data_IF_304770961625
#
_entry.id   IF_304770961625
#
_cell.length_a   1.000
_cell.length_b   1.000
_cell.length_c   1.000
_cell.angle_alpha   90.00
_cell.angle_beta   90.00
_cell.angle_gamma   90.00
#
_symmetry.space_group_name_H-M   'P 1'
#
loop_
_entity.id
_entity.type
_entity.pdbx_description
1 polymer ?
#
# COMPACT_ATOMS: atom_id res chain seq x y z
N UNK A 1 -10.69 19.92 2.12
CA UNK A 1 -9.63 19.92 2.79
C UNK A 1 -10.13 20.82 3.56
N UNK A 2 -10.78 22.22 4.20
CA UNK A 2 -11.11 23.05 4.81
C UNK A 2 -11.16 22.40 5.70
N UNK A 3 -12.74 21.62 6.07
CA UNK A 3 -13.17 20.97 7.05
C UNK A 3 -11.82 20.20 7.57
N UNK A 4 -11.07 19.29 6.75
CA UNK A 4 -10.25 18.64 6.92
C UNK A 4 -8.84 19.16 8.19
N UNK A 5 -8.79 20.45 8.13
CA UNK A 5 -7.77 21.04 8.24
C UNK A 5 -8.06 21.56 9.19
N UNK A 6 -9.34 21.90 9.97
CA UNK A 6 -10.40 22.70 10.76
C UNK A 6 -10.10 21.73 11.94
N UNK A 7 -10.45 20.02 11.53
CA UNK A 7 -10.56 18.97 12.42
C UNK A 7 -9.59 18.10 12.36
N UNK A 8 -8.22 18.48 11.85
CA UNK A 8 -7.29 17.92 12.20
C UNK A 8 -7.33 16.28 11.38
N UNK A 9 -8.47 15.96 10.62
CA UNK A 9 -7.97 14.58 9.67
C UNK A 9 -7.55 14.85 8.64
N UNK A 10 -6.56 13.53 8.53
CA UNK A 10 -5.92 13.09 7.24
C UNK A 10 -7.18 12.97 5.93
N UNK A 11 -7.21 13.17 4.90
CA UNK A 11 -7.73 12.63 3.71
C UNK A 11 -6.28 12.21 2.47
N UNK A 12 -6.76 10.74 2.89
CA UNK A 12 -5.49 9.74 2.26
C UNK A 12 -6.49 8.90 0.50
N UNK A 13 -5.49 9.27 -0.20
CA UNK A 13 -5.87 8.85 -1.65
C UNK A 13 -5.06 7.24 -2.00
N UNK A 14 -5.63 6.25 -1.91
CA UNK A 14 -5.20 5.17 -2.18
C UNK A 14 -4.93 4.90 -4.01
N UNK A 15 -3.85 4.29 -3.50
CA UNK A 15 -3.76 3.62 -5.11
C UNK A 15 -4.36 2.18 -5.90
N UNK A 16 -5.69 2.56 -6.32
CA UNK A 16 -6.83 1.82 -6.55
C UNK A 16 -6.96 1.32 -8.42
N UNK A 17 -7.30 0.25 -8.45
CA UNK A 17 -7.46 -0.47 -9.81
C UNK A 17 -8.36 0.45 -10.79
N UNK A 18 -8.62 1.83 -10.82
CA UNK A 18 -9.72 2.60 -11.74
C UNK A 18 -8.82 3.25 -12.70
N UNK A 19 -7.88 2.99 -12.91
CA UNK A 19 -7.22 4.09 -13.84
C UNK A 19 -7.13 5.38 -13.59
N UNK A 20 -6.99 5.53 -12.55
CA UNK A 20 -6.79 7.23 -12.26
C UNK A 20 -5.40 6.95 -11.54
N UNK A 21 -4.45 8.16 -11.16
CA UNK A 21 -3.19 8.00 -10.56
C UNK A 21 -2.44 6.50 -10.69
N UNK A 22 -2.10 5.91 -11.19
CA UNK A 22 -1.37 4.80 -11.58
C UNK A 22 -0.22 4.69 -12.20
N UNK A 23 0.38 5.98 -11.68
CA UNK A 23 1.57 6.23 -11.67
C UNK A 23 1.80 7.29 -10.14
N UNK A 24 3.26 6.26 -9.70
CA UNK A 24 3.70 7.22 -8.57
C UNK A 24 3.92 8.40 -8.80
N UNK A 25 4.44 8.71 -10.06
CA UNK A 25 4.82 10.36 -10.32
C UNK A 25 3.58 11.50 -9.75
N UNK A 26 2.69 10.93 -11.49
CA UNK A 26 1.52 12.34 -11.17
C UNK A 26 1.02 11.68 -9.50
N UNK A 27 0.70 10.66 -8.94
CA UNK A 27 0.04 10.27 -7.65
C UNK A 27 0.63 11.76 -6.76
N UNK A 28 1.94 11.80 -6.86
CA UNK A 28 2.97 12.69 -5.97
C UNK A 28 2.63 13.95 -6.08
N UNK A 29 2.34 14.16 -7.45
CA UNK A 29 2.19 15.70 -8.25
C UNK A 29 0.95 16.18 -8.19
N UNK A 30 -0.36 15.30 -8.31
CA UNK A 30 -1.55 15.18 -7.28
C UNK A 30 -1.69 15.61 -5.83
N UNK A 31 -1.17 14.92 -5.15
CA UNK A 31 -1.06 15.09 -3.56
C UNK A 31 -0.89 16.69 -3.22
N UNK A 32 0.67 17.00 -4.18
CA UNK A 32 1.36 18.22 -4.05
C UNK A 32 0.61 19.93 -4.47
N UNK A 33 -0.28 19.43 -5.54
CA UNK A 33 -1.10 19.96 -6.09
C UNK A 33 -2.36 20.39 -5.02
N UNK A 34 -2.87 19.57 -4.30
CA UNK A 34 -4.00 19.87 -3.21
C UNK A 34 -3.15 20.56 -2.17
N UNK A 35 -2.09 21.38 -1.87
CA UNK A 35 -1.49 21.79 -1.15
C UNK A 35 -1.81 21.94 0.19
N UNK A 36 -1.89 20.82 0.65
CA UNK A 36 -2.61 20.70 2.46
C UNK A 36 -1.79 19.86 2.98
N UNK A 37 -1.25 19.63 4.39
CA UNK A 37 -0.67 18.98 4.90
C UNK A 37 -1.47 17.92 4.95
N UNK A 38 -2.47 17.92 5.56
CA UNK A 38 -3.80 16.76 5.26
C UNK A 38 -3.78 16.17 4.38
N UNK A 39 -3.34 16.22 3.15
CA UNK A 39 -3.61 15.01 1.95
C UNK A 39 -2.31 14.69 2.17
N UNK A 40 -2.97 13.44 2.16
CA UNK A 40 -1.53 12.56 1.90
C UNK A 40 -1.87 10.82 0.97
N UNK A 41 -0.96 9.87 0.57
CA UNK A 41 -1.15 8.87 0.02
C UNK A 41 -1.70 7.62 0.99
N UNK A 42 -2.54 6.74 1.21
CA UNK A 42 -2.97 5.47 1.94
C UNK A 42 -2.54 4.41 0.41
N UNK A 43 -1.16 3.96 0.71
CA UNK A 43 -0.69 3.48 -0.06
C UNK A 43 -0.94 1.74 -0.30
N UNK A 44 -1.52 0.92 -0.97
CA UNK A 44 -1.73 0.14 -1.19
C UNK A 44 -0.07 -0.85 -2.00
N UNK A 45 -0.06 -1.81 -1.20
CA UNK A 45 1.68 -2.17 -1.97
C UNK A 45 1.34 -3.72 -2.90
N UNK A 46 0.19 -4.26 -2.49
CA UNK A 46 -0.56 -5.52 -3.70
C UNK A 46 -0.77 -4.34 -4.90
N UNK A 47 -1.62 -3.33 -4.62
CA UNK A 47 -2.49 -2.52 -5.89
C UNK A 47 -1.42 -2.40 -6.82
N UNK A 48 0.03 -2.06 -6.46
CA UNK A 48 0.70 -1.01 -6.96
C UNK A 48 1.56 -2.24 -7.76
N UNK A 49 1.95 -3.31 -7.34
CA UNK A 49 2.25 -4.33 -8.44
C UNK A 49 2.22 -4.63 -10.06
N UNK A 50 0.27 -4.13 -10.26
CA UNK A 50 -0.13 -3.72 -11.96
C UNK A 50 0.67 -2.73 -12.39
N UNK A 51 1.31 -1.90 -11.90
CA UNK A 51 1.61 -0.73 -12.12
C UNK A 51 2.78 0.12 -12.27
N UNK A 52 3.94 -1.06 -11.49
CA UNK A 52 5.48 -1.16 -11.06
C UNK A 52 5.73 -1.77 -10.16
N UNK A 53 7.32 -1.37 -10.11
CA UNK A 53 7.54 -1.74 -8.75
C UNK A 53 7.39 -0.98 -7.51
N UNK A 54 6.52 -1.86 -6.29
CA UNK A 54 6.88 -1.01 -4.86
C UNK A 54 7.01 -0.59 -4.50
N UNK A 55 8.61 -0.99 -4.53
CA UNK A 55 9.94 0.37 -4.21
C UNK A 55 9.91 1.31 -4.96
N UNK A 56 9.57 1.22 -5.83
CA UNK A 56 9.83 2.72 -7.04
C UNK A 56 8.93 3.45 -6.27
N UNK A 57 7.55 3.36 -5.98
CA UNK A 57 6.49 3.30 -5.73
C UNK A 57 6.14 4.26 -3.86
N UNK A 58 7.02 3.45 -3.36
CA UNK A 58 7.35 3.76 -2.03
C UNK A 58 8.40 5.23 -2.09
N UNK A 59 9.42 4.75 -2.79
CA UNK A 59 10.67 5.59 -3.08
C UNK A 59 10.13 7.41 -3.63
N UNK A 60 8.90 7.11 -4.81
CA UNK A 60 8.31 8.54 -4.98
C UNK A 60 7.94 9.13 -4.61
N UNK A 61 6.39 8.38 -3.76
CA UNK A 61 5.63 8.66 -2.94
C UNK A 61 6.36 9.33 -1.61
N UNK A 62 7.23 9.01 -1.03
CA UNK A 62 8.57 9.17 0.32
C UNK A 62 7.23 9.91 0.90
N UNK A 63 7.58 10.82 1.84
CA UNK A 63 7.01 11.36 3.07
C UNK A 63 5.11 11.76 3.00
N UNK A 64 4.67 11.78 1.67
CA UNK A 64 3.20 11.51 1.28
C UNK A 64 2.54 10.19 1.77
N UNK A 65 3.30 9.48 2.24
CA UNK A 65 2.60 7.85 2.49
C UNK A 65 2.30 8.33 4.09
N UNK A 66 1.25 8.13 4.31
CA UNK A 66 0.52 8.37 5.98
C UNK A 66 0.10 6.88 6.38
N UNK A 67 -0.17 5.82 5.44
CA UNK A 67 -1.07 4.66 5.73
C UNK A 67 -0.63 3.96 4.94
N UNK A 68 -0.42 2.48 5.23
CA UNK A 68 -0.69 1.36 4.48
C UNK A 68 -1.75 0.17 4.45
N UNK A 69 -2.00 -0.26 2.53
CA UNK A 69 -2.69 -1.33 3.14
C UNK A 69 -1.75 -2.56 2.93
N UNK A 70 -1.48 -3.30 3.55
CA UNK A 70 -0.56 -4.53 3.84
C UNK A 70 -1.79 -5.41 2.41
N UNK A 71 -1.28 -5.52 1.28
CA UNK A 71 -2.02 -6.76 0.53
C UNK A 71 -0.61 -7.16 -0.32
N UNK A 72 -1.15 -8.68 -0.10
CA UNK A 72 -0.32 -9.62 -1.41
C UNK A 72 -0.74 -9.38 -2.48
N UNK A 73 0.43 -9.43 -3.14
CA UNK A 73 0.10 -10.10 -5.13
C UNK A 73 1.18 -10.93 -5.28
N UNK A 74 0.47 -11.87 -6.33
CA UNK A 74 1.30 -12.90 -6.67
C UNK A 74 1.15 -13.04 -8.33
N UNK A 75 2.38 -12.75 -9.09
CA UNK A 75 2.65 -12.26 -10.35
C UNK A 75 2.30 -13.82 -10.99
N UNK A 76 2.53 -14.86 -10.75
CA UNK A 76 2.20 -16.21 -11.19
C UNK A 76 0.89 -16.17 -10.85
N UNK A 77 -0.13 -16.11 -10.10
CA UNK A 77 -1.23 -16.62 -10.04
C UNK A 77 -2.14 -15.38 -11.23
N UNK A 78 -1.74 -14.26 -11.50
CA UNK A 78 -2.06 -13.51 -12.04
C UNK A 78 -1.89 -13.77 -13.76
N UNK A 79 -1.62 -14.80 -13.98
CA UNK A 79 -1.50 -15.24 -15.35
C UNK A 79 -2.27 -15.44 -16.41
N UNK A 80 -2.56 -15.41 -17.32
CA UNK A 80 -3.73 -15.03 -18.49
C UNK A 80 -4.85 -14.51 -18.25
N UNK A 81 -4.26 -12.74 -17.97
CA UNK A 81 -5.18 -12.08 -18.16
C UNK A 81 -6.11 -11.41 -17.35
N UNK A 82 -5.76 -12.88 -16.33
CA UNK A 82 -6.61 -12.80 -14.78
C UNK A 82 -6.40 -11.61 -13.50
N UNK A 83 -5.56 -10.27 -13.52
CA UNK A 83 -5.52 -9.73 -12.65
C UNK A 83 -5.74 -9.90 -11.23
N UNK A 84 -6.55 -9.91 -10.91
CA UNK A 84 -7.48 -10.59 -9.62
C UNK A 84 -7.22 -11.62 -8.61
N UNK A 85 -6.74 -12.62 -9.79
CA UNK A 85 -5.99 -14.14 -9.15
C UNK A 85 -5.08 -13.64 -8.10
N UNK A 86 -4.17 -12.79 -8.57
CA UNK A 86 -3.14 -12.32 -8.41
C UNK A 86 -3.29 -11.96 -6.55
N UNK A 87 -4.40 -11.40 -6.21
CA UNK A 87 -4.70 -11.31 -4.93
C UNK A 87 -5.59 -12.45 -4.01
N UNK A 88 -5.21 -13.72 -4.85
CA UNK A 88 -5.51 -15.37 -3.93
C UNK A 88 -4.36 -15.78 -2.96
N UNK A 89 -3.07 -15.03 -3.26
CA UNK A 89 -1.78 -14.99 -2.24
C UNK A 89 -2.27 -14.65 -1.17
N UNK A 90 -1.34 -15.42 -0.07
CA UNK A 90 -1.32 -15.07 1.13
C UNK A 90 -0.10 -14.20 1.77
N UNK A 91 -0.59 -13.37 2.60
CA UNK A 91 0.84 -12.60 3.12
C UNK A 91 2.31 -13.73 3.29
N UNK A 92 3.29 -12.50 2.66
CA UNK A 92 4.75 -13.51 2.29
C UNK A 92 4.81 -14.94 1.47
N UNK A 93 3.61 -15.12 0.39
CA UNK A 93 3.58 -16.43 0.25
C UNK A 93 3.64 -15.47 -1.80
N UNK A 94 3.12 -14.34 -2.10
CA UNK A 94 3.01 -13.63 -3.32
C UNK A 94 4.68 -13.16 -3.37
N UNK A 95 4.69 -12.26 -4.74
CA UNK A 95 5.61 -11.63 -5.36
C UNK A 95 5.94 -10.57 -4.97
N UNK A 96 5.25 -9.69 -4.02
CA UNK A 96 5.29 -8.04 -3.37
C UNK A 96 7.07 -7.80 -3.15
N UNK A 97 8.15 -8.41 -2.76
CA UNK A 97 9.21 -8.27 -2.16
C UNK A 97 9.14 -7.87 -1.00
N UNK A 98 8.39 -7.98 0.23
CA UNK A 98 8.55 -7.51 1.38
C UNK A 98 9.78 -7.29 1.80
N UNK A 99 10.30 -7.58 1.48
CA UNK A 99 12.19 -7.08 2.47
C UNK A 99 12.20 -6.14 2.02
N UNK A 100 12.32 -5.58 0.44
CA UNK A 100 12.76 -4.17 -0.23
C UNK A 100 11.71 -3.46 -0.05
N UNK A 101 10.27 -3.80 0.31
CA UNK A 101 9.34 -3.01 0.64
C UNK A 101 9.84 -2.10 1.76
N UNK A 102 10.21 -3.43 3.18
CA UNK A 102 10.08 -2.27 3.95
C UNK A 102 11.32 -1.92 4.40
N UNK A 103 13.13 -2.11 3.74
CA UNK A 103 13.53 -1.47 3.70
C UNK A 103 13.91 0.28 3.29
N UNK A 104 12.48 0.27 1.83
CA UNK A 104 12.52 0.93 1.24
C UNK A 104 11.37 1.92 2.40
N UNK A 105 10.63 1.43 3.24
CA UNK A 105 9.97 2.36 3.77
C UNK A 105 10.35 2.98 5.17
N UNK A 106 11.46 2.08 5.80
CA UNK A 106 12.37 2.67 6.65
C UNK A 106 13.52 3.58 6.36
N UNK A 107 13.97 3.90 5.04
CA UNK A 107 14.84 4.83 4.35
C UNK A 107 14.32 5.93 4.26
N UNK A 108 12.82 6.08 3.49
CA UNK A 108 12.54 6.40 3.79
C UNK A 108 11.56 7.88 5.22
N UNK A 109 11.67 6.74 6.40
CA UNK A 109 11.68 7.25 7.48
C UNK A 109 9.74 7.52 8.14
N UNK A 110 9.14 6.11 7.01
CA UNK A 110 7.57 5.84 7.73
C UNK A 110 7.73 5.45 9.09
N UNK A 111 6.57 6.26 9.07
CA UNK A 111 5.60 6.10 10.49
C UNK A 111 4.49 6.12 10.45
N UNK A 112 3.79 5.00 10.47
CA UNK A 112 2.49 5.57 10.24
C UNK A 112 1.84 3.99 10.61
N UNK A 113 0.73 3.92 10.29
CA UNK A 113 -0.16 2.48 10.63
C UNK A 113 -0.26 1.82 9.47
N UNK A 114 -0.29 0.43 9.48
CA UNK A 114 -0.28 -0.63 8.38
C UNK A 114 -1.58 -1.75 8.61
N UNK A 115 -2.35 -1.74 7.48
CA UNK A 115 -3.93 -2.20 7.81
C UNK A 115 -3.65 -3.47 6.61
N UNK A 116 -4.12 -4.49 7.27
CA UNK A 116 -4.35 -6.02 6.43
C UNK A 116 -5.62 -5.84 5.46
N UNK A 117 -5.38 -5.51 4.38
CA UNK A 117 -6.37 -5.85 3.55
C UNK A 117 -6.58 -6.95 2.33
N UNK A 118 -6.85 -7.72 3.25
CA UNK A 118 -7.12 -9.15 2.91
C UNK A 118 -8.49 -10.00 3.18
N UNK A 119 -8.70 -11.49 2.66
CA UNK A 119 -9.95 -11.71 3.38
C UNK A 119 -9.51 -12.37 4.80
N UNK A 120 -10.48 -11.67 5.28
CA UNK A 120 -10.71 -12.22 6.72
C UNK A 120 -10.93 -13.54 7.59
N UNK A 121 -11.79 -14.12 8.10
CA UNK A 121 -12.05 -15.28 8.39
C UNK A 121 -12.52 -15.76 10.12
N UNK A 122 -12.22 -16.75 10.37
CA UNK A 122 -12.11 -17.17 11.85
C UNK A 122 -11.56 -16.67 12.55
N UNK A 123 -11.28 -17.26 13.98
CA UNK A 123 -10.38 -16.38 14.88
C UNK A 123 -8.85 -17.34 14.68
N UNK A 124 -8.74 -18.57 13.80
CA UNK A 124 -7.56 -18.84 13.22
C UNK A 124 -7.06 -18.06 12.33
N UNK A 125 -7.88 -17.78 11.33
CA UNK A 125 -7.48 -16.57 10.07
C UNK A 125 -6.90 -15.92 10.60
N UNK A 126 -7.72 -14.67 11.48
CA UNK A 126 -7.18 -13.49 11.82
C UNK A 126 -5.77 -14.06 12.53
N UNK A 127 -5.36 -15.21 13.60
CA UNK A 127 -4.01 -15.06 13.98
C UNK A 127 -3.21 -15.10 13.67
N UNK A 128 -3.37 -15.77 12.04
CA UNK A 128 -2.52 -16.05 10.81
C UNK A 128 -2.19 -15.00 10.51
N UNK A 129 -3.08 -13.70 10.21
CA UNK A 129 -2.67 -12.58 9.35
C UNK A 129 -2.40 -11.79 10.59
N UNK A 130 -2.70 -11.62 11.92
CA UNK A 130 -1.67 -10.53 12.56
C UNK A 130 0.01 -11.38 12.59
N UNK A 131 -0.28 -12.95 12.78
CA UNK A 131 1.02 -13.10 12.43
C UNK A 131 2.07 -12.88 11.93
N UNK A 132 1.54 -12.89 10.41
CA UNK A 132 2.49 -12.36 9.16
C UNK A 132 2.52 -11.22 9.11
N UNK A 133 1.65 -10.48 9.71
CA UNK A 133 1.75 -8.84 9.68
C UNK A 133 3.20 -8.28 10.52
N UNK A 134 3.36 -9.40 11.58
CA UNK A 134 4.17 -8.78 12.90
C UNK A 134 5.54 -9.62 11.79
N UNK A 135 5.27 -10.50 11.16
CA UNK A 135 6.99 -10.80 10.57
C UNK A 135 7.28 -10.15 9.39
N UNK A 136 5.79 -9.23 8.66
CA UNK A 136 6.54 -7.90 7.44
C UNK A 136 7.26 -7.00 8.64
N UNK A 137 6.87 -6.21 9.56
CA UNK A 137 7.01 -5.28 10.52
C UNK A 137 8.32 -5.50 10.76
N UNK A 138 8.88 -6.88 11.22
CA UNK A 138 10.11 -7.22 11.64
C UNK A 138 11.15 -7.43 10.63
N UNK A 139 10.68 -7.72 9.59
CA UNK A 139 11.96 -7.49 8.29
C UNK A 139 12.76 -6.33 8.24
#
# INVERSE_FOLDING_TARGET
IPLAEELGIDILLENVWNNFLTDPTETAKYIDELGSDRVGAYYDTGNSVRYGNPVIWIRVLGKRIKKLDIKEFDLALAQNGDWYKGFGAKLLEGTNGWYDIIRELKKIGFEGWGTAEIPGGDRKRLKEIATNMDRIFSL
#
